data_IF_757717582324
#
_entry.id   IF_757717582324
#
_cell.length_a   1.000
_cell.length_b   1.000
_cell.length_c   1.000
_cell.angle_alpha   90.00
_cell.angle_beta   90.00
_cell.angle_gamma   90.00
#
_symmetry.space_group_name_H-M   'P 1'
#
loop_
_entity.id
_entity.type
_entity.pdbx_description
1 polymer ?
#
# COMPACT_ATOMS: atom_id res chain seq x y z
N UNK A 1 19.37 28.81 28.46
CA UNK A 1 19.21 27.18 27.91
C UNK A 1 18.76 27.18 26.48
N UNK A 2 19.72 26.80 25.47
CA UNK A 2 19.27 26.71 23.91
C UNK A 2 17.97 25.80 24.06
N UNK A 3 16.93 26.18 23.33
CA UNK A 3 15.87 25.81 22.59
C UNK A 3 16.04 24.08 22.27
N UNK A 4 15.77 23.24 23.02
CA UNK A 4 15.76 21.69 21.92
C UNK A 4 14.59 22.09 20.92
N UNK A 5 15.85 21.18 19.80
CA UNK A 5 14.77 20.65 18.69
C UNK A 5 14.15 19.69 18.25
N UNK A 6 13.10 19.55 17.41
CA UNK A 6 12.53 18.10 16.92
C UNK A 6 12.76 17.77 15.87
N UNK A 7 13.90 16.64 15.48
CA UNK A 7 13.54 16.10 14.13
C UNK A 7 12.72 14.77 14.04
N UNK A 8 11.52 14.71 13.49
CA UNK A 8 10.81 14.15 13.10
C UNK A 8 11.47 13.10 11.90
N UNK A 9 11.67 11.51 12.49
CA UNK A 9 12.12 10.42 11.59
C UNK A 9 10.84 10.14 11.01
N UNK A 10 10.56 10.47 9.25
CA UNK A 10 9.68 9.61 7.84
C UNK A 10 9.99 8.21 8.46
N UNK A 11 8.70 7.21 8.26
CA UNK A 11 9.57 6.15 7.73
C UNK A 11 9.90 5.71 6.14
N UNK A 12 11.01 5.09 6.62
CA UNK A 12 12.10 4.77 5.57
C UNK A 12 13.29 5.72 5.53
N UNK A 13 13.26 6.35 6.37
CA UNK A 13 14.44 7.45 6.41
C UNK A 13 15.30 7.50 7.84
N UNK A 14 16.60 7.87 7.97
CA UNK A 14 17.50 7.78 9.21
C UNK A 14 18.23 9.02 9.25
N UNK A 15 18.51 9.83 10.71
CA UNK A 15 18.93 10.56 10.57
C UNK A 15 20.09 10.44 11.72
N UNK A 16 21.71 11.08 11.83
CA UNK A 16 22.55 11.29 12.04
C UNK A 16 22.90 12.60 13.28
N UNK A 17 22.98 12.52 14.16
CA UNK A 17 23.71 14.13 14.83
C UNK A 17 24.57 14.22 15.70
N UNK A 18 25.45 14.94 15.79
CA UNK A 18 26.35 15.32 17.31
C UNK A 18 25.59 16.49 17.75
N UNK A 19 24.57 17.10 17.76
CA UNK A 19 23.90 18.24 18.64
C UNK A 19 23.27 17.82 19.51
N UNK A 20 23.38 18.19 20.70
CA UNK A 20 22.63 17.64 22.32
C UNK A 20 21.75 18.12 22.56
N UNK A 21 20.97 19.37 21.77
CA UNK A 21 20.28 19.86 21.35
C UNK A 21 18.97 19.28 20.83
N UNK A 22 19.07 18.60 19.78
CA UNK A 22 18.38 17.59 19.21
C UNK A 22 18.27 16.53 19.90
N UNK A 23 16.62 16.27 19.67
CA UNK A 23 15.70 15.28 19.98
C UNK A 23 15.15 14.42 18.46
N UNK A 24 15.01 13.40 18.22
CA UNK A 24 14.87 12.96 17.09
C UNK A 24 13.09 11.56 17.83
N UNK A 25 12.25 12.28 16.68
CA UNK A 25 10.73 11.69 17.11
C UNK A 25 9.83 10.79 16.15
N UNK A 26 9.97 9.64 16.26
CA UNK A 26 9.51 8.69 14.91
C UNK A 26 8.09 8.26 15.80
N UNK A 27 6.84 7.95 15.15
CA UNK A 27 5.61 6.98 15.17
C UNK A 27 5.75 5.97 14.70
N UNK A 28 5.52 4.68 15.66
CA UNK A 28 5.93 3.53 15.33
C UNK A 28 4.22 2.75 15.22
N UNK A 29 4.09 2.16 14.57
CA UNK A 29 3.22 0.60 14.61
C UNK A 29 3.72 -1.12 13.96
N UNK A 30 3.59 -1.37 12.85
CA UNK A 30 3.74 -2.97 13.02
C UNK A 30 5.53 -2.43 12.37
N UNK A 31 5.77 -0.95 11.58
CA UNK A 31 7.58 -0.78 11.64
C UNK A 31 7.96 -0.77 12.92
N UNK A 32 9.85 -0.68 12.77
CA UNK A 32 10.44 -0.22 13.63
C UNK A 32 11.27 0.63 14.15
N UNK A 33 11.61 1.22 14.69
CA UNK A 33 12.41 2.10 15.29
C UNK A 33 13.77 1.73 15.75
N UNK A 34 15.04 1.79 15.15
CA UNK A 34 16.38 1.25 15.48
C UNK A 34 17.38 2.91 16.11
N UNK A 35 17.17 3.02 17.04
CA UNK A 35 18.30 3.85 17.62
C UNK A 35 19.56 3.65 17.98
N UNK A 36 20.46 4.09 17.32
CA UNK A 36 22.16 3.90 17.47
C UNK A 36 22.87 5.16 18.32
N UNK A 37 23.11 4.89 19.25
CA UNK A 37 24.27 6.13 20.06
C UNK A 37 25.94 5.53 20.72
N UNK A 38 26.74 6.32 20.23
CA UNK A 38 27.92 6.24 21.16
C UNK A 38 27.75 7.27 21.99
N UNK A 39 27.64 7.50 22.90
CA UNK A 39 27.59 8.06 24.27
C UNK A 39 28.83 9.18 24.28
N UNK A 40 29.85 8.35 24.44
CA UNK A 40 31.56 8.92 24.19
C UNK A 40 31.67 9.94 23.09
N UNK A 41 31.44 9.14 21.94
CA UNK A 41 31.90 10.94 20.82
C UNK A 41 30.75 11.22 20.95
N UNK A 42 29.73 11.40 21.43
CA UNK A 42 28.21 12.10 21.28
C UNK A 42 27.65 12.19 19.87
N UNK A 43 27.84 11.00 19.50
CA UNK A 43 27.15 10.87 18.01
C UNK A 43 25.71 9.83 18.74
N UNK A 44 24.54 10.34 17.80
CA UNK A 44 23.77 8.91 17.65
C UNK A 44 22.57 8.91 16.07
N UNK A 45 21.77 8.47 15.69
CA UNK A 45 21.38 8.43 14.90
C UNK A 45 20.09 7.28 15.04
N UNK A 46 18.67 7.74 14.54
CA UNK A 46 17.43 6.73 14.47
C UNK A 46 17.07 7.36 12.99
N UNK A 47 16.62 4.99 12.81
CA UNK A 47 16.05 4.96 11.51
C UNK A 47 14.68 4.26 11.72
N UNK A 48 14.33 4.62 11.01
CA UNK A 48 12.00 4.17 10.44
C UNK A 48 12.62 2.81 9.65
N UNK A 49 12.10 1.78 10.09
CA UNK A 49 12.35 0.22 9.29
C UNK A 49 10.89 -0.17 9.42
N UNK A 50 10.34 -0.29 7.66
CA UNK A 50 9.21 -0.42 7.37
C UNK A 50 9.15 -2.16 6.95
N UNK A 51 10.61 -2.75 6.36
CA UNK A 51 9.99 -4.02 5.63
C UNK A 51 11.54 -4.34 5.90
N UNK A 52 11.53 -6.11 5.95
CA UNK A 52 12.50 -6.70 6.86
C UNK A 52 13.82 -7.14 5.43
N UNK A 53 13.62 -7.35 4.96
CA UNK A 53 14.44 -7.47 3.68
C UNK A 53 14.38 -7.12 2.40
N UNK A 54 15.63 -6.68 1.70
CA UNK A 54 15.70 -6.03 0.19
C UNK A 54 15.99 -7.08 -0.68
N UNK A 55 16.29 -8.34 -0.12
CA UNK A 55 15.91 -9.24 -1.22
C UNK A 55 15.43 -9.30 -2.27
N UNK A 56 14.31 -8.97 -1.75
CA UNK A 56 12.97 -9.36 -2.87
C UNK A 56 12.80 -8.19 -3.94
N UNK A 57 13.70 -7.13 -3.56
CA UNK A 57 13.66 -6.02 -4.37
C UNK A 57 15.06 -5.97 -5.15
N UNK A 58 15.48 -6.64 -6.23
CA UNK A 58 17.30 -6.13 -6.47
C UNK A 58 17.35 -4.72 -6.55
N UNK A 59 18.20 -4.37 -5.52
CA UNK A 59 18.79 -2.98 -5.60
C UNK A 59 17.62 -1.71 -5.63
N UNK A 60 17.15 -2.26 -4.30
CA UNK A 60 15.67 -0.89 -3.92
C UNK A 60 16.40 0.34 -3.91
N UNK A 61 15.56 1.34 -4.60
CA UNK A 61 16.08 2.77 -5.06
C UNK A 61 16.23 3.72 -3.49
N UNK A 62 15.52 2.86 -2.61
CA UNK A 62 15.27 3.38 -1.02
C UNK A 62 15.84 2.41 -0.07
N UNK A 63 17.05 2.24 0.20
CA UNK A 63 17.69 1.09 1.43
C UNK A 63 17.18 1.60 2.07
N UNK A 64 16.99 2.64 2.74
CA UNK A 64 16.27 3.37 4.39
C UNK A 64 15.61 2.43 4.72
N UNK A 65 14.51 1.71 3.67
CA UNK A 65 13.20 1.27 4.21
C UNK A 65 13.22 -0.58 5.23
N UNK A 66 14.89 -0.86 4.91
CA UNK A 66 14.67 -2.53 4.79
C UNK A 66 15.60 -2.43 6.37
N UNK A 67 15.50 -3.31 6.99
CA UNK A 67 15.99 -3.41 8.31
C UNK A 67 17.67 -4.04 7.61
N UNK A 68 17.57 -4.91 6.47
CA UNK A 68 18.97 -5.19 6.04
C UNK A 68 19.83 -4.43 5.60
N UNK A 69 19.32 -3.06 4.65
CA UNK A 69 20.33 -2.60 4.36
C UNK A 69 20.45 -1.34 4.81
N UNK A 70 19.12 -0.69 5.67
CA UNK A 70 19.22 0.52 6.24
C UNK A 70 20.03 0.63 7.64
N UNK A 71 20.10 -0.53 8.15
CA UNK A 71 20.62 -0.66 9.29
C UNK A 71 22.63 -0.45 9.18
N UNK A 72 22.62 -0.93 8.16
CA UNK A 72 24.24 -0.86 7.95
C UNK A 72 24.51 0.44 7.37
N UNK A 73 23.22 1.01 6.35
CA UNK A 73 23.87 2.12 6.12
C UNK A 73 24.06 4.13 6.99
N UNK A 74 22.61 3.33 8.00
CA UNK A 74 22.90 4.32 9.20
C UNK A 74 24.31 4.23 10.08
N UNK A 75 24.55 2.84 10.18
CA UNK A 75 25.90 2.42 10.86
C UNK A 75 27.33 3.20 10.18
N UNK A 76 27.04 2.98 8.75
CA UNK A 76 28.12 3.84 7.75
C UNK A 76 28.39 5.34 8.52
N UNK A 77 27.16 5.97 8.05
CA UNK A 77 26.94 7.24 8.50
C UNK A 77 27.25 8.13 9.49
N UNK A 78 26.85 7.15 10.90
CA UNK A 78 27.55 7.45 12.25
C UNK A 78 28.89 7.37 12.33
N UNK A 79 29.78 5.93 11.54
CA UNK A 79 31.15 5.85 11.36
C UNK A 79 31.58 7.24 11.33
N UNK A 80 31.34 7.44 9.47
CA UNK A 80 31.80 8.61 9.05
C UNK A 80 31.84 9.61 9.85
N UNK A 81 30.58 10.04 10.78
CA UNK A 81 30.33 11.31 11.92
C UNK A 81 31.33 11.05 13.61
N UNK A 82 32.00 10.12 13.14
CA UNK A 82 33.21 9.84 14.08
C UNK A 82 32.65 8.87 15.26
N UNK A 83 31.46 8.07 14.95
CA UNK A 83 31.34 6.99 16.03
C UNK A 83 32.44 5.87 15.94
N UNK A 84 32.51 5.21 17.42
CA UNK A 84 33.28 4.20 17.51
C UNK A 84 32.34 2.69 17.45
N UNK A 85 32.49 1.91 16.42
CA UNK A 85 31.73 0.67 16.74
C UNK A 85 31.40 -0.05 17.50
N UNK A 86 32.93 -0.14 18.21
CA UNK A 86 32.98 -0.84 19.61
C UNK A 86 32.19 -0.42 20.88
N UNK A 87 31.38 1.01 21.03
CA UNK A 87 30.64 1.91 21.62
C UNK A 87 29.18 1.99 21.15
N UNK A 88 28.99 2.23 20.39
CA UNK A 88 27.46 1.80 19.52
C UNK A 88 26.66 1.17 20.29
N UNK A 89 25.70 1.38 21.41
CA UNK A 89 24.48 0.61 21.67
C UNK A 89 23.22 1.23 20.71
N UNK A 90 22.17 0.22 21.13
CA UNK A 90 20.94 -0.20 20.06
C UNK A 90 19.41 0.29 21.16
N UNK A 91 18.67 1.00 20.78
CA UNK A 91 17.62 0.42 21.62
C UNK A 91 16.77 0.31 20.58
N UNK A 92 15.80 -0.59 20.58
CA UNK A 92 14.89 -1.14 19.96
C UNK A 92 13.35 -1.37 19.80
N UNK A 93 12.23 -0.41 19.08
CA UNK A 93 10.70 -0.24 19.43
C UNK A 93 9.97 0.11 18.63
N UNK A 94 8.84 -0.82 18.45
CA UNK A 94 7.87 -0.53 17.37
C UNK A 94 7.77 -2.14 17.56
N UNK A 95 6.83 -2.35 16.60
CA UNK A 95 6.79 -4.01 15.83
C UNK A 95 5.66 -3.96 16.39
N UNK A 96 4.41 -3.36 16.40
CA UNK A 96 3.37 -3.52 16.42
C UNK A 96 2.10 -4.68 15.91
N UNK A 97 1.46 -5.78 16.33
CA UNK A 97 0.58 -6.58 15.87
C UNK A 97 -0.51 -5.45 15.60
N UNK A 98 -1.24 -5.12 14.22
CA UNK A 98 -2.45 -4.81 14.35
C UNK A 98 -3.45 -6.10 14.15
N UNK A 99 -4.09 -6.05 14.97
CA UNK A 99 -5.06 -6.88 14.66
C UNK A 99 -5.94 -7.02 13.88
N UNK A 100 -5.65 -7.53 12.54
CA UNK A 100 -6.60 -7.59 11.53
C UNK A 100 -7.18 -9.26 11.90
N UNK A 101 -8.74 -9.24 11.35
CA UNK A 101 -9.95 -9.94 11.90
C UNK A 101 -8.92 -11.40 11.37
N UNK A 102 -9.57 -12.26 12.16
CA UNK A 102 -8.34 -13.83 13.34
C UNK A 102 -8.34 -14.95 12.15
N UNK A 103 -8.05 -14.67 10.90
CA UNK A 103 -8.07 -15.74 9.55
C UNK A 103 -7.12 -15.21 8.63
N UNK A 104 -6.87 -14.42 8.61
CA UNK A 104 -5.21 -13.42 7.80
C UNK A 104 -3.79 -12.93 8.69
N UNK A 105 -4.54 -13.24 10.16
CA UNK A 105 -3.19 -13.07 11.09
C UNK A 105 -1.96 -14.15 11.10
N UNK A 106 -1.97 -15.19 9.95
CA UNK A 106 -0.66 -15.66 10.22
C UNK A 106 0.80 -15.65 9.47
N UNK A 107 0.02 -14.74 8.13
CA UNK A 107 1.49 -14.95 6.93
C UNK A 107 1.61 -13.23 7.34
N UNK A 108 0.78 -12.01 7.76
CA UNK A 108 1.35 -10.98 7.68
C UNK A 108 2.23 -9.97 9.20
N UNK A 109 2.51 -11.23 9.58
CA UNK A 109 3.58 -10.59 10.61
C UNK A 109 5.02 -9.43 10.68
N UNK A 110 4.63 -8.35 9.58
CA UNK A 110 5.69 -7.61 9.29
C UNK A 110 6.32 -6.99 10.39
N UNK A 111 6.04 -6.66 11.54
CA UNK A 111 6.18 -6.56 12.35
C UNK A 111 7.63 -7.02 13.40
N UNK A 112 7.16 -8.28 13.31
CA UNK A 112 8.07 -9.12 13.95
C UNK A 112 8.97 -9.83 13.58
N UNK A 113 9.15 -9.83 12.13
CA UNK A 113 10.22 -10.15 10.80
C UNK A 113 11.50 -8.86 10.73
N UNK A 114 10.48 -7.90 10.64
CA UNK A 114 11.67 -6.89 11.01
C UNK A 114 12.41 -6.85 12.22
N UNK A 115 11.92 -6.71 13.41
CA UNK A 115 12.38 -6.80 14.50
C UNK A 115 13.40 -8.22 14.51
N UNK A 116 12.95 -9.48 14.08
CA UNK A 116 14.01 -10.61 14.02
C UNK A 116 15.35 -9.78 13.43
N UNK A 117 15.22 -9.50 12.05
CA UNK A 117 16.24 -9.20 11.33
C UNK A 117 17.18 -8.13 11.69
N UNK A 118 16.32 -7.37 11.96
CA UNK A 118 17.29 -5.79 13.06
C UNK A 118 17.86 -6.96 14.01
N UNK A 119 17.39 -7.17 14.79
CA UNK A 119 18.48 -8.08 15.87
C UNK A 119 19.40 -9.03 15.29
N UNK A 120 19.36 -9.64 14.34
CA UNK A 120 20.28 -10.23 13.71
C UNK A 120 21.18 -9.49 13.50
N UNK A 121 21.26 -8.34 12.14
CA UNK A 121 22.09 -7.59 12.02
C UNK A 121 23.09 -6.73 12.94
N UNK A 122 22.32 -6.17 14.10
CA UNK A 122 22.91 -5.36 15.38
C UNK A 122 23.68 -6.27 15.89
N UNK A 123 23.50 -7.94 15.84
CA UNK A 123 24.28 -8.82 16.53
C UNK A 123 25.64 -8.93 15.74
N UNK A 124 25.43 -9.49 14.01
CA UNK A 124 26.41 -9.33 13.34
C UNK A 124 27.49 -8.29 13.46
N UNK A 125 27.00 -6.88 14.09
CA UNK A 125 28.18 -5.78 14.00
C UNK A 125 28.24 -6.06 15.52
N UNK A 126 27.98 -7.01 16.24
CA UNK A 126 28.43 -7.03 18.11
C UNK A 126 28.01 -5.39 18.86
N UNK A 127 26.89 -5.00 18.60
CA UNK A 127 26.00 -4.62 18.89
C UNK A 127 24.69 -4.23 20.35
N UNK A 128 25.08 -4.16 21.18
CA UNK A 128 24.07 -4.91 22.24
C UNK A 128 22.97 -3.66 21.80
N UNK A 129 21.93 -4.38 22.19
CA UNK A 129 20.34 -4.05 22.62
C UNK A 129 20.08 -3.29 23.76
N UNK A 130 20.59 -2.47 24.39
CA UNK A 130 20.17 -2.08 25.86
C UNK A 130 19.08 -1.78 26.39
N UNK A 131 17.82 -1.57 25.68
CA UNK A 131 16.44 -1.62 25.58
C UNK A 131 16.13 -1.93 24.36
N UNK A 132 14.49 -2.91 24.65
CA UNK A 132 14.01 -3.18 23.82
C UNK A 132 12.34 -2.91 24.15
N UNK A 133 11.26 -2.44 23.29
CA UNK A 133 10.02 -2.55 23.54
C UNK A 133 8.84 -2.80 22.05
N UNK A 134 9.04 -4.14 21.58
CA UNK A 134 8.91 -4.72 20.57
C UNK A 134 7.71 -5.10 20.67
N UNK A 135 6.80 -4.97 19.84
CA UNK A 135 5.63 -5.98 19.79
C UNK A 135 4.16 -5.27 20.40
N UNK A 136 3.35 -6.45 21.13
CA UNK A 136 1.93 -5.48 21.33
C UNK A 136 1.12 -5.69 20.22
N UNK A 137 0.21 -4.52 20.94
CA UNK A 137 -1.53 -4.22 19.87
C UNK A 137 -1.43 -2.62 19.78
N UNK A 138 -0.58 -1.98 20.58
CA UNK A 138 -0.52 -0.60 20.09
C UNK A 138 0.86 0.29 19.14
N UNK A 139 0.47 1.23 18.49
CA UNK A 139 1.63 2.04 18.27
C UNK A 139 1.92 2.82 19.42
N UNK A 140 3.44 3.50 18.93
CA UNK A 140 4.05 4.34 19.83
C UNK A 140 4.76 5.09 19.05
N UNK A 141 4.92 6.31 20.26
CA UNK A 141 5.81 7.43 19.72
C UNK A 141 7.08 7.70 20.50
N UNK A 142 8.19 7.57 19.46
CA UNK A 142 9.78 7.37 20.25
C UNK A 142 10.18 8.75 20.43
N UNK A 143 10.83 9.24 21.56
CA UNK A 143 11.58 10.40 21.56
C UNK A 143 13.04 9.99 22.06
N UNK A 144 13.91 10.03 21.27
CA UNK A 144 15.38 9.93 21.49
C UNK A 144 16.25 10.90 21.41
N UNK A 145 17.23 11.34 22.76
CA UNK A 145 17.94 12.20 22.90
C UNK A 145 19.53 11.27 22.55
N UNK A 146 19.89 11.69 21.17
CA UNK A 146 20.63 10.50 20.79
C UNK A 146 22.67 11.01 21.71
N UNK A 147 22.15 11.92 22.46
CA UNK A 147 23.67 12.36 22.93
C UNK A 147 23.45 11.84 24.23
N UNK A 148 22.36 11.60 24.81
CA UNK A 148 22.19 11.57 26.26
C UNK A 148 22.00 10.04 26.11
N UNK A 149 21.68 9.29 24.93
CA UNK A 149 21.66 7.50 24.96
C UNK A 149 20.41 7.83 25.52
N UNK A 150 19.42 8.15 26.14
CA UNK A 150 17.98 8.29 26.32
C UNK A 150 16.70 8.06 25.40
N UNK A 151 16.10 7.36 25.91
CA UNK A 151 14.84 6.98 24.96
C UNK A 151 13.06 7.10 26.02
N UNK A 152 12.60 7.99 25.39
CA UNK A 152 10.70 7.92 25.75
C UNK A 152 9.90 7.63 25.15
N UNK A 153 9.02 6.61 25.27
CA UNK A 153 8.34 5.57 24.44
C UNK A 153 6.48 5.89 25.06
N UNK A 154 5.95 6.85 24.11
CA UNK A 154 4.40 6.90 24.63
C UNK A 154 3.62 5.66 24.28
N UNK A 155 3.47 5.09 24.66
CA UNK A 155 2.32 3.94 24.49
C UNK A 155 0.64 5.32 23.45
N UNK A 156 0.08 4.59 22.15
CA UNK A 156 -0.79 4.96 21.63
C UNK A 156 -2.31 4.35 22.63
N UNK A 157 -2.15 4.10 23.84
CA UNK A 157 -3.09 3.66 24.06
C UNK A 157 -4.65 4.22 24.02
N UNK A 158 -5.52 3.83 23.98
CA UNK A 158 -6.37 4.70 24.24
C UNK A 158 -7.40 5.46 25.57
N UNK A 159 -6.37 5.74 26.59
CA UNK A 159 -6.10 6.31 27.54
C UNK A 159 -4.79 7.64 28.00
N UNK A 160 -5.03 8.71 27.40
CA UNK A 160 -3.95 9.57 27.86
C UNK A 160 -2.54 9.75 27.59
N UNK A 161 -1.99 9.21 26.53
CA UNK A 161 -1.04 9.47 25.95
C UNK A 161 -1.27 10.51 25.02
N UNK A 162 0.14 11.45 25.16
CA UNK A 162 0.25 12.56 23.99
C UNK A 162 0.54 11.94 22.38
N UNK A 163 -0.58 12.02 21.70
CA UNK A 163 -0.20 11.47 20.28
C UNK A 163 1.07 12.40 19.86
N UNK A 164 1.67 12.32 18.76
CA UNK A 164 2.49 13.02 18.32
C UNK A 164 2.13 14.20 17.63
N UNK A 165 2.22 15.28 17.49
CA UNK A 165 1.70 16.20 16.96
C UNK A 165 2.27 15.72 15.77
N UNK A 166 1.61 15.40 15.20
CA UNK A 166 1.71 15.33 13.05
C UNK A 166 0.77 17.06 13.06
N UNK A 167 1.01 17.32 12.31
CA UNK A 167 -0.14 19.11 12.01
C UNK A 167 -1.52 18.25 10.99
N UNK A 168 -2.39 17.49 11.97
CA UNK A 168 -3.94 17.17 10.85
C UNK A 168 -4.26 18.15 10.44
N UNK A 169 -3.55 19.36 10.14
CA UNK A 169 -4.44 20.17 8.88
C UNK A 169 -4.04 19.70 7.19
N UNK A 170 -3.57 19.79 7.04
CA UNK A 170 -3.10 19.29 5.69
C UNK A 170 -3.75 18.26 5.08
N UNK A 171 -5.05 18.74 5.00
CA UNK A 171 -5.28 17.21 4.00
C UNK A 171 -5.10 17.86 2.46
N UNK A 172 -5.41 16.67 1.71
CA UNK A 172 -4.77 16.90 0.10
C UNK A 172 -5.95 17.94 -0.35
N UNK A 173 -5.27 18.79 -0.96
CA UNK A 173 -5.85 19.39 -1.68
C UNK A 173 -6.50 19.32 -3.13
N UNK A 174 -7.58 19.18 -3.74
CA UNK A 174 -8.42 19.00 -4.38
C UNK A 174 -7.42 18.94 -5.73
N UNK A 175 -6.63 20.01 -6.44
CA UNK A 175 -6.11 20.07 -7.33
C UNK A 175 -4.57 19.18 -7.18
N UNK A 176 -4.22 18.96 -6.46
CA UNK A 176 -2.83 17.89 -6.12
C UNK A 176 -3.81 16.36 -6.36
N UNK A 177 -4.97 15.96 -6.36
CA UNK A 177 -5.54 14.99 -6.25
C UNK A 177 -6.43 14.42 -7.81
N UNK A 178 -6.72 15.91 -8.32
CA UNK A 178 -6.48 15.90 -9.93
C UNK A 178 -5.37 15.97 -10.73
N UNK A 179 -4.58 16.63 -10.24
CA UNK A 179 -2.80 16.49 -11.24
C UNK A 179 -2.89 14.72 -11.07
N UNK A 180 -2.71 14.27 -9.87
CA UNK A 180 -2.50 12.86 -10.57
C UNK A 180 -3.61 12.29 -10.89
N UNK A 181 -5.13 12.26 -10.08
CA UNK A 181 -5.63 11.28 -11.57
C UNK A 181 -5.61 11.76 -13.06
N UNK A 182 -5.23 13.06 -13.41
CA UNK A 182 -4.81 13.28 -14.70
C UNK A 182 -3.64 12.50 -15.24
N UNK A 183 -2.74 12.09 -14.50
CA UNK A 183 -1.48 11.34 -14.49
C UNK A 183 -1.74 9.67 -15.31
N UNK A 184 -3.15 9.34 -14.34
CA UNK A 184 -3.42 8.17 -14.91
C UNK A 184 -3.66 7.93 -16.53
N UNK A 185 -2.86 6.76 -17.08
CA UNK A 185 -3.45 6.20 -18.35
C UNK A 185 -4.32 5.93 -18.70
N UNK A 186 -5.27 6.37 -19.65
CA UNK A 186 -6.58 6.53 -19.81
C UNK A 186 -7.11 5.08 -20.23
N UNK A 187 -8.41 4.54 -20.06
CA UNK A 187 -9.17 3.40 -20.76
C UNK A 187 -9.11 3.60 -22.25
N UNK A 188 -8.07 2.31 -22.49
CA UNK A 188 -8.17 1.85 -24.26
C UNK A 188 -9.77 2.11 -24.83
N UNK A 189 -9.85 2.51 -25.85
CA UNK A 189 -11.00 2.59 -26.41
C UNK A 189 -12.13 1.35 -26.77
N UNK A 190 -11.48 0.27 -26.85
CA UNK A 190 -12.53 -0.92 -26.70
C UNK A 190 -13.07 -1.29 -25.17
N UNK A 191 -12.42 -0.80 -24.52
CA UNK A 191 -12.67 -0.95 -22.67
C UNK A 191 -13.88 -0.15 -22.61
N UNK A 192 -13.51 1.20 -22.73
CA UNK A 192 -14.81 1.93 -23.43
C UNK A 192 -15.97 1.77 -23.79
N UNK A 193 -15.86 1.03 -25.05
CA UNK A 193 -17.38 0.66 -25.80
C UNK A 193 -17.56 -0.64 -25.20
N UNK A 194 -17.17 -1.33 -24.54
CA UNK A 194 -18.07 -2.28 -23.80
C UNK A 194 -18.52 -1.67 -22.58
N UNK A 195 -17.81 -0.81 -21.70
CA UNK A 195 -18.70 0.09 -20.52
C UNK A 195 -19.67 0.75 -20.82
N UNK A 196 -19.21 0.97 -21.90
CA UNK A 196 -20.95 2.28 -22.02
C UNK A 196 -22.17 1.50 -23.01
N UNK A 197 -22.43 0.59 -23.11
CA UNK A 197 -23.42 -0.40 -23.55
C UNK A 197 -24.13 -0.81 -22.62
N UNK A 198 -24.06 -0.33 -21.34
CA UNK A 198 -25.54 -0.02 -20.13
C UNK A 198 -26.65 -0.24 -21.00
N UNK A 199 -26.89 1.18 -21.90
CA UNK A 199 -28.22 1.83 -22.37
C UNK A 199 -28.84 1.31 -23.37
N UNK A 200 -28.18 0.97 -24.27
CA UNK A 200 -28.89 0.26 -25.51
C UNK A 200 -27.82 0.21 -26.64
N UNK A 201 -28.45 -0.91 -27.49
CA UNK A 201 -27.51 -1.70 -29.18
C UNK A 201 -26.71 -2.80 -28.63
N UNK A 202 -27.24 -4.33 -29.18
CA UNK A 202 -26.59 -5.45 -29.31
C UNK A 202 -24.72 -4.61 -30.29
N UNK A 203 -24.01 -5.17 -29.98
CA UNK A 203 -22.79 -4.53 -30.77
C UNK A 203 -22.42 -6.19 -31.51
N UNK A 204 -22.81 -6.44 -32.33
CA UNK A 204 -22.03 -7.64 -33.23
C UNK A 204 -20.66 -7.83 -33.29
N UNK A 205 -20.19 -8.98 -33.11
CA UNK A 205 -18.81 -9.84 -32.64
C UNK A 205 -17.72 -9.36 -33.88
N UNK A 206 -18.65 -8.63 -35.09
CA UNK A 206 -17.68 -8.11 -35.72
C UNK A 206 -17.00 -6.87 -35.93
N UNK A 207 -18.20 -5.98 -34.97
CA UNK A 207 -17.62 -4.45 -35.05
C UNK A 207 -16.31 -4.76 -33.33
N UNK A 208 -16.57 -5.98 -32.42
CA UNK A 208 -15.99 -5.58 -31.22
C UNK A 208 -14.51 -6.45 -31.95
N UNK A 209 -14.71 -7.69 -32.86
CA UNK A 209 -13.17 -7.83 -33.74
C UNK A 209 -12.56 -6.71 -34.25
N UNK A 210 -12.78 -5.66 -34.71
CA UNK A 210 -12.18 -4.92 -35.23
C UNK A 210 -10.84 -3.89 -34.27
N UNK A 211 -12.17 -3.55 -32.93
CA UNK A 211 -11.07 -2.65 -32.07
C UNK A 211 -10.17 -3.73 -30.95
N UNK A 212 -10.32 -5.22 -30.81
CA UNK A 212 -9.80 -5.96 -30.14
C UNK A 212 -8.28 -6.29 -31.04
N UNK A 213 -8.43 -6.37 -32.62
CA UNK A 213 -7.66 -7.14 -33.09
C UNK A 213 -6.19 -5.96 -33.35
N UNK A 214 -6.37 -4.51 -32.95
CA UNK A 214 -5.65 -3.49 -32.75
C UNK A 214 -4.73 -3.55 -31.36
N UNK A 215 -5.42 -4.23 -30.51
CA UNK A 215 -4.62 -4.53 -29.21
C UNK A 215 -3.95 -5.85 -29.07
N UNK A 216 -2.36 -6.37 -29.09
CA UNK A 216 -1.71 -7.67 -29.18
C UNK A 216 -2.14 -8.39 -28.55
N UNK A 217 -2.24 -7.82 -26.79
CA UNK A 217 -2.01 -8.57 -25.58
C UNK A 217 -3.44 -9.21 -25.66
N UNK A 218 -4.38 -7.91 -25.73
CA UNK A 218 -5.81 -8.67 -25.81
C UNK A 218 -6.30 -9.46 -26.41
N UNK A 219 -6.23 -9.76 -27.92
CA UNK A 219 -6.22 -10.76 -28.65
C UNK A 219 -5.30 -12.13 -28.42
N UNK A 220 -4.31 -11.71 -27.40
CA UNK A 220 -3.58 -13.15 -26.95
C UNK A 220 -4.30 -13.78 -26.15
N UNK A 221 -4.72 -13.18 -24.99
CA UNK A 221 -5.76 -13.05 -23.46
C UNK A 221 -6.81 -13.81 -24.46
N UNK A 222 -7.49 -13.63 -25.16
CA UNK A 222 -8.68 -14.19 -25.50
C UNK A 222 -8.50 -15.71 -25.88
N UNK A 223 -7.62 -15.21 -27.13
CA UNK A 223 -7.66 -16.96 -27.86
C UNK A 223 -6.75 -17.76 -26.58
N UNK A 224 -6.25 -16.89 -25.72
CA UNK A 224 -6.19 -18.49 -24.32
C UNK A 224 -7.04 -18.02 -23.59
N UNK A 225 -7.63 -17.96 -23.47
CA UNK A 225 -9.27 -18.18 -23.02
C UNK A 225 -10.28 -19.15 -23.45
N UNK A 226 -10.57 -18.53 -25.11
CA UNK A 226 -11.28 -19.48 -25.25
C UNK A 226 -10.69 -21.06 -26.10
N UNK A 227 -9.41 -21.15 -25.78
CA UNK A 227 -8.75 -22.57 -25.61
C UNK A 227 -8.53 -23.22 -24.82
N UNK A 228 -8.77 -22.29 -23.11
CA UNK A 228 -8.86 -23.03 -22.28
C UNK A 228 -9.90 -24.32 -21.97
N UNK A 229 -9.43 -25.25 -21.18
CA UNK A 229 -9.97 -26.46 -20.70
C UNK A 229 -11.63 -26.63 -20.60
N UNK A 230 -12.02 -25.45 -20.07
CA UNK A 230 -13.10 -25.14 -19.20
C UNK A 230 -14.10 -25.03 -20.27
N UNK A 231 -13.70 -24.73 -21.73
CA UNK A 231 -14.53 -24.30 -22.58
C UNK A 231 -14.80 -25.21 -23.68
N UNK A 232 -13.90 -26.82 -23.22
CA UNK A 232 -14.10 -27.96 -23.85
C UNK A 232 -14.26 -28.41 -25.34
N UNK A 233 -13.66 -27.27 -25.96
CA UNK A 233 -13.92 -27.12 -27.38
C UNK A 233 -12.61 -28.18 -28.28
N UNK A 234 -13.18 -28.69 -29.26
CA UNK A 234 -12.46 -30.09 -29.37
C UNK A 234 -11.15 -29.26 -30.88
N UNK A 235 -10.71 -28.90 -30.60
CA UNK A 235 -10.06 -28.22 -31.57
C UNK A 235 -8.80 -27.16 -30.47
N UNK A 236 -8.40 -26.18 -32.23
CA UNK A 236 -7.72 -24.42 -31.33
C UNK A 236 -8.37 -23.55 -32.29
N UNK A 237 -8.65 -22.92 -31.62
CA UNK A 237 -9.38 -21.11 -32.11
C UNK A 237 -8.74 -20.49 -32.42
N UNK A 238 -8.62 -20.11 -33.32
CA UNK A 238 -6.83 -19.13 -33.93
C UNK A 238 -7.93 -17.41 -34.01
N UNK A 239 -8.78 -17.67 -34.77
CA UNK A 239 -9.99 -16.37 -34.87
C UNK A 239 -10.70 -15.57 -33.74
N UNK A 240 -10.53 -14.27 -34.01
CA UNK A 240 -11.32 -13.55 -32.66
C UNK A 240 -12.87 -13.54 -32.95
N UNK A 241 -13.61 -13.92 -34.08
CA UNK A 241 -14.77 -13.94 -33.95
C UNK A 241 -15.04 -14.74 -33.52
N UNK A 242 -14.59 -16.04 -33.79
CA UNK A 242 -15.28 -17.57 -33.97
C UNK A 242 -15.01 -18.01 -31.77
N UNK A 243 -13.56 -16.88 -30.98
CA UNK A 243 -13.63 -16.85 -29.67
C UNK A 243 -14.53 -16.18 -28.94
N UNK A 244 -15.03 -14.70 -29.41
CA UNK A 244 -16.40 -14.07 -29.14
C UNK A 244 -17.39 -14.90 -28.72
N UNK A 245 -17.50 -15.55 -29.88
CA UNK A 245 -19.03 -16.26 -29.99
C UNK A 245 -19.12 -17.48 -29.23
N UNK A 246 -17.77 -17.83 -29.12
CA UNK A 246 -17.59 -18.97 -27.89
C UNK A 246 -17.22 -18.79 -26.58
N UNK A 247 -16.82 -17.70 -26.26
CA UNK A 247 -17.52 -17.04 -24.99
C UNK A 247 -18.29 -16.75 -24.10
N UNK A 248 -18.83 -15.87 -25.20
CA UNK A 248 -20.13 -14.85 -25.18
C UNK A 248 -19.53 -13.93 -24.36
N UNK A 249 -20.87 -12.44 -24.63
CA UNK A 249 -20.19 -11.66 -24.29
C UNK A 249 -19.85 -11.04 -23.06
N UNK A 250 -20.36 -11.50 -22.03
CA UNK A 250 -20.23 -11.32 -20.51
C UNK A 250 -18.24 -11.79 -20.81
N UNK A 251 -18.36 -12.67 -20.54
CA UNK A 251 -16.62 -13.71 -20.52
C UNK A 251 -15.85 -12.79 -21.42
N UNK A 252 -15.89 -12.66 -22.83
CA UNK A 252 -15.42 -11.81 -23.23
C UNK A 252 -14.84 -9.94 -22.52
N UNK A 253 -16.28 -9.56 -22.17
CA UNK A 253 -15.96 -8.50 -20.96
C UNK A 253 -15.30 -8.24 -19.98
N UNK A 254 -15.35 -9.74 -19.18
CA UNK A 254 -14.22 -9.93 -17.92
C UNK A 254 -12.68 -10.11 -18.61
N UNK A 255 -12.70 -10.74 -19.44
CA UNK A 255 -11.57 -10.72 -20.34
C UNK A 255 -10.68 -9.29 -20.56
N UNK A 256 -11.47 -8.39 -20.99
CA UNK A 256 -11.00 -7.05 -21.65
C UNK A 256 -10.62 -6.39 -20.40
N UNK A 257 -11.71 -6.47 -19.76
CA UNK A 257 -11.77 -5.12 -18.24
C UNK A 257 -10.24 -5.81 -17.53
N UNK A 258 -10.19 -7.17 -16.96
CA UNK A 258 -9.48 -7.66 -16.71
C UNK A 258 -7.54 -7.96 -17.03
N UNK A 259 -7.79 -7.32 -18.61
CA UNK A 259 -6.72 -7.42 -19.27
C UNK A 259 -6.11 -5.91 -18.95
N UNK A 260 -7.34 -4.84 -19.40
CA UNK A 260 -6.92 -3.78 -19.35
C UNK A 260 -6.27 -2.47 -18.39
N UNK A 261 -7.08 -3.28 -17.45
CA UNK A 261 -6.69 -2.80 -15.77
C UNK A 261 -5.62 -3.42 -15.33
N UNK A 262 -5.14 -4.32 -15.86
CA UNK A 262 -3.98 -4.83 -15.51
C UNK A 262 -2.63 -4.27 -14.63
N UNK A 263 -2.67 -2.97 -15.93
CA UNK A 263 -1.47 -2.42 -16.10
C UNK A 263 -1.52 -1.28 -14.39
N UNK A 264 -2.91 -0.79 -14.33
CA UNK A 264 -2.84 -0.22 -13.59
C UNK A 264 -3.13 -0.69 -12.16
N UNK A 265 -3.82 -1.91 -11.99
CA UNK A 265 -3.62 -2.49 -10.26
C UNK A 265 -2.10 -3.30 -10.62
N UNK A 266 -1.60 -3.81 -11.33
CA UNK A 266 0.10 -4.24 -11.28
C UNK A 266 0.99 -3.53 -10.38
N UNK A 267 0.60 -2.82 -10.15
CA UNK A 267 1.24 -1.50 -9.00
C UNK A 267 1.50 -2.15 -7.50
N UNK A 268 2.44 -1.74 -6.82
CA UNK A 268 3.13 -1.74 -5.32
C UNK A 268 1.53 -1.04 -4.75
N UNK A 269 1.13 -1.02 -3.87
CA UNK A 269 0.31 0.01 -2.82
C UNK A 269 0.90 -0.04 -1.52
N UNK A 270 2.15 0.62 -1.15
CA UNK A 270 2.85 0.72 -0.25
C UNK A 270 1.75 1.17 0.94
N UNK A 271 1.19 2.09 0.73
CA UNK A 271 -0.15 2.42 1.51
C UNK A 271 -0.95 2.44 2.06
N UNK A 272 -1.40 1.19 1.70
CA UNK A 272 -2.35 0.75 2.33
C UNK A 272 -1.92 -1.04 2.51
N UNK A 273 -0.36 -1.10 2.57
CA UNK A 273 0.74 -2.75 2.66
C UNK A 273 0.26 -3.47 1.88
N UNK A 274 -0.44 -3.48 0.33
CA UNK A 274 -0.82 -4.29 -0.22
C UNK A 274 0.30 -4.60 -0.86
N UNK A 275 1.02 -6.10 -1.62
CA UNK A 275 1.93 -6.56 -2.16
C UNK A 275 1.31 -5.93 -4.14
N UNK A 276 1.98 -6.25 -4.50
CA UNK A 276 2.08 -6.26 -6.32
C UNK A 276 0.77 -7.36 -6.27
N UNK A 277 -0.45 -6.72 -7.17
CA UNK A 277 -1.17 -7.72 -7.56
C UNK A 277 -2.70 -7.85 -6.44
N UNK A 278 -2.21 -8.01 -5.47
CA UNK A 278 -3.09 -8.00 -4.16
C UNK A 278 -4.39 -7.33 -4.73
N UNK A 279 -4.18 -6.17 -4.86
CA UNK A 279 -5.32 -5.01 -4.96
C UNK A 279 -6.27 -5.63 -6.33
N UNK A 280 -5.53 -6.09 -7.65
CA UNK A 280 -6.35 -6.74 -8.41
C UNK A 280 -7.18 -8.14 -8.04
N UNK A 281 -6.06 -9.26 -7.31
CA UNK A 281 -6.89 -10.40 -7.15
C UNK A 281 -8.17 -10.19 -6.34
N UNK A 282 -7.79 -9.06 -5.58
CA UNK A 282 -9.28 -8.79 -4.55
C UNK A 282 -10.69 -7.95 -5.09
N UNK A 283 -10.20 -7.08 -6.09
CA UNK A 283 -10.98 -7.03 -6.77
C UNK A 283 -11.73 -7.69 -7.59
N UNK A 284 -11.22 -8.68 -8.73
CA UNK A 284 -11.58 -9.67 -9.24
C UNK A 284 -12.45 -10.36 -8.40
N UNK A 285 -11.98 -11.19 -6.90
CA UNK A 285 -13.05 -11.51 -6.31
C UNK A 285 -14.06 -11.08 -5.97
N UNK A 286 -14.42 -9.78 -5.57
CA UNK A 286 -15.73 -9.27 -5.21
C UNK A 286 -16.24 -8.71 -6.18
N UNK A 287 -15.86 -8.96 -7.37
CA UNK A 287 -16.49 -8.50 -8.67
C UNK A 287 -17.60 -9.65 -8.90
N UNK A 288 -16.93 -10.80 -8.93
CA UNK A 288 -17.41 -12.41 -8.90
C UNK A 288 -18.45 -12.86 -7.75
N UNK A 289 -18.25 -12.26 -6.45
CA UNK A 289 -19.52 -12.27 -6.01
C UNK A 289 -20.13 -11.45 -6.04
N UNK A 290 -19.78 -9.93 -6.17
CA UNK A 290 -21.12 -9.61 -6.87
C UNK A 290 -22.00 -9.85 -7.28
N UNK A 291 -21.57 -10.21 -8.80
CA UNK A 291 -22.37 -10.98 -9.92
C UNK A 291 -22.96 -12.13 -9.41
N UNK A 292 -22.55 -12.91 -8.19
CA UNK A 292 -23.24 -13.86 -7.98
C UNK A 292 -24.44 -13.66 -6.64
N UNK A 293 -24.10 -12.39 -5.88
CA UNK A 293 -25.23 -12.09 -5.43
C UNK A 293 -26.12 -11.17 -5.90
N UNK A 294 -26.43 -10.59 -7.34
CA UNK A 294 -26.78 -9.93 -7.95
C UNK A 294 -27.59 -10.91 -8.80
N UNK A 295 -27.21 -12.41 -9.34
CA UNK A 295 -28.04 -13.12 -9.63
C UNK A 295 -28.98 -13.82 -8.91
N UNK A 296 -28.27 -14.08 -7.39
CA UNK A 296 -29.33 -14.76 -6.21
C UNK A 296 -30.29 -13.84 -5.79
N UNK A 297 -29.86 -12.61 -5.77
CA UNK A 297 -30.94 -11.52 -5.34
C UNK A 297 -32.02 -11.11 -6.86
N UNK A 298 -31.91 -11.69 -7.84
CA UNK A 298 -33.09 -11.32 -9.26
C UNK A 298 -32.58 -9.58 -9.33
N UNK A 299 -31.49 -8.92 -9.03
CA UNK A 299 -31.34 -7.58 -9.16
C UNK A 299 -31.69 -6.78 -10.22
N UNK A 300 -32.14 -5.50 -10.30
CA UNK A 300 -32.49 -5.08 -11.26
C UNK A 300 -31.63 -4.27 -12.11
N UNK A 301 -30.22 -4.06 -11.27
CA UNK A 301 -29.33 -3.57 -12.18
C UNK A 301 -28.44 -5.24 -13.04
N UNK A 302 -28.57 -4.55 -13.82
CA UNK A 302 -27.75 -5.58 -15.06
C UNK A 302 -26.47 -6.15 -13.98
N UNK A 303 -25.80 -7.59 -14.79
CA UNK A 303 -25.29 -8.42 -13.92
C UNK A 303 -23.68 -7.62 -14.13
N UNK A 304 -23.48 -7.45 -15.40
CA UNK A 304 -22.05 -7.30 -15.63
C UNK A 304 -21.93 -5.54 -15.44
N UNK A 305 -22.84 -4.98 -15.31
CA UNK A 305 -23.17 -3.39 -14.51
C UNK A 305 -22.19 -3.72 -13.12
N UNK A 306 -22.70 -4.87 -12.62
CA UNK A 306 -22.30 -4.95 -11.31
C UNK A 306 -20.79 -5.33 -11.27
N UNK A 307 -20.68 -6.19 -11.80
CA UNK A 307 -19.09 -6.60 -11.92
C UNK A 307 -18.21 -5.92 -12.37
N UNK A 308 -18.53 -4.50 -13.56
CA UNK A 308 -17.65 -3.96 -13.29
C UNK A 308 -17.58 -2.78 -12.26
N UNK A 309 -18.53 -2.62 -11.43
CA UNK A 309 -18.65 -1.15 -10.18
C UNK A 309 -17.73 -2.23 -9.13
N UNK A 310 -18.16 -3.35 -9.03
CA UNK A 310 -17.44 -3.96 -8.23
C UNK A 310 -15.46 -4.15 -8.30
N UNK A 311 -15.24 -4.52 -9.93
CA UNK A 311 -13.68 -4.45 -10.17
C UNK A 311 -12.75 -2.82 -9.65
N UNK A 312 -13.81 -2.25 -10.64
CA UNK A 312 -13.34 -0.94 -10.02
C UNK A 312 -13.25 0.10 -9.05
N UNK A 313 -14.34 -0.53 -7.79
CA UNK A 313 -14.44 0.08 -6.20
C UNK A 313 -13.41 0.61 -5.89
N UNK A 314 -12.42 -0.44 -5.80
CA UNK A 314 -10.94 0.26 -4.83
C UNK A 314 -9.78 0.88 -5.83
N UNK A 315 -10.29 1.41 -6.55
CA UNK A 315 -9.25 2.11 -7.68
C UNK A 315 -8.81 3.49 -7.19
N UNK A 316 -9.38 4.30 -6.72
CA UNK A 316 -8.98 5.58 -5.57
C UNK A 316 -7.56 4.95 -4.99
N UNK A 317 -7.71 3.86 -4.33
CA UNK A 317 -6.51 3.55 -3.60
C UNK A 317 -5.31 3.47 -4.28
N UNK A 318 -5.31 3.26 -5.55
CA UNK A 318 -4.00 3.54 -6.49
C UNK A 318 -3.75 5.23 -6.30
N UNK A 319 -4.00 6.30 -6.38
CA UNK A 319 -4.07 7.30 -6.33
C UNK A 319 -3.47 7.66 -4.96
N UNK A 320 -4.25 7.66 -4.02
CA UNK A 320 -4.41 7.58 -2.50
C UNK A 320 -2.92 6.90 -2.44
N UNK A 321 -2.25 5.93 -2.53
CA UNK A 321 -1.27 4.99 -2.24
C UNK A 321 -0.41 6.26 -1.78
N UNK A 322 0.05 7.22 -2.18
CA UNK A 322 1.37 8.29 -1.21
C UNK A 322 0.83 8.92 -0.40
N UNK A 323 0.32 9.22 -0.01
CA UNK A 323 -0.42 10.19 0.65
C UNK A 323 -1.04 9.15 1.67
N UNK A 324 -1.71 7.98 1.63
CA UNK A 324 -2.40 6.64 2.65
C UNK A 324 -0.40 6.22 3.38
N UNK A 325 0.41 6.28 3.02
CA UNK A 325 1.72 5.33 2.77
C UNK A 325 2.40 6.85 4.27
N UNK A 326 1.85 7.39 3.88
CA UNK A 326 2.43 8.76 5.28
C UNK A 326 1.54 8.54 6.47
N UNK A 327 0.29 8.32 6.02
CA UNK A 327 -0.70 8.54 7.46
C UNK A 327 -1.57 7.13 7.76
N UNK A 328 -0.89 5.56 7.27
CA UNK A 328 -1.77 4.92 7.40
C UNK A 328 -1.80 4.40 9.08
N UNK A 329 -0.53 4.86 9.53
CA UNK A 329 -0.85 4.34 11.35
C UNK A 329 -1.92 4.98 11.75
N UNK A 330 -2.22 6.00 11.26
CA UNK A 330 -3.04 7.00 11.78
C UNK A 330 -4.93 6.39 11.45
N UNK A 331 -4.84 5.95 10.48
CA UNK A 331 -6.09 5.45 9.42
C UNK A 331 -6.44 4.21 10.50
N UNK A 332 -5.87 3.73 10.37
CA UNK A 332 -5.37 2.07 11.20
C UNK A 332 -5.24 2.32 12.63
N UNK A 333 -4.99 3.12 13.11
CA UNK A 333 -5.18 3.18 14.83
C UNK A 333 -6.91 4.03 15.04
N UNK A 334 -7.42 4.28 14.38
CA UNK A 334 -8.87 4.94 14.11
C UNK A 334 -9.66 4.10 13.80
N UNK A 335 -9.49 3.04 12.89
CA UNK A 335 -10.40 1.77 12.51
C UNK A 335 -10.24 0.82 13.88
N UNK A 336 -9.05 0.73 14.47
CA UNK A 336 -8.61 -0.59 15.20
C UNK A 336 -9.31 -0.37 16.69
N UNK A 337 -8.86 0.87 17.03
CA UNK A 337 -8.80 1.74 18.46
C UNK A 337 -10.05 2.07 18.85
N UNK A 338 -10.54 2.94 17.47
CA UNK A 338 -11.89 4.05 18.09
C UNK A 338 -13.17 3.66 17.25
N UNK A 339 -12.90 2.18 16.32
CA UNK A 339 -13.90 1.47 15.51
C UNK A 339 -14.43 2.00 14.59
N UNK A 340 -13.96 3.04 14.24
CA UNK A 340 -14.26 4.16 12.94
C UNK A 340 -14.57 3.29 11.85
N UNK A 341 -15.40 3.30 11.05
CA UNK A 341 -14.74 2.54 9.44
C UNK A 341 -14.10 3.01 8.60
N UNK A 342 -13.16 2.62 7.76
CA UNK A 342 -12.20 2.67 7.01
C UNK A 342 -12.56 3.89 6.04
N UNK A 343 -13.07 3.90 5.64
CA UNK A 343 -13.85 5.05 4.85
C UNK A 343 -13.34 6.39 5.42
N UNK A 344 -14.21 6.35 6.78
CA UNK A 344 -14.23 7.67 7.46
C UNK A 344 -12.87 7.94 8.43
N UNK A 345 -12.50 7.06 8.46
CA UNK A 345 -10.95 7.22 8.59
C UNK A 345 -9.48 8.00 7.85
N UNK A 346 -10.45 6.95 6.69
CA UNK A 346 -9.43 8.05 5.73
C UNK A 346 -9.76 9.62 5.05
N UNK A 347 -11.43 9.70 5.30
CA UNK A 347 -11.65 10.99 5.07
C UNK A 347 -11.04 11.63 5.81
N UNK A 348 -11.37 11.49 7.50
CA UNK A 348 -10.67 12.15 8.68
C UNK A 348 -9.35 12.80 8.32
N UNK A 349 -9.04 11.43 8.06
CA UNK A 349 -6.77 11.71 8.12
C UNK A 349 -5.91 12.41 6.52
N UNK A 350 -7.11 11.94 5.30
CA UNK A 350 -6.56 12.14 4.30
C UNK A 350 -7.54 13.30 3.64
N UNK A 351 -8.52 13.64 4.14
CA UNK A 351 -9.87 14.50 3.39
C UNK A 351 -10.52 14.10 2.36
N UNK A 352 -10.27 12.74 1.63
CA UNK A 352 -10.59 12.08 1.27
C UNK A 352 -10.66 10.58 1.25
N UNK A 353 -11.55 10.11 1.07
CA UNK A 353 -11.79 8.26 1.05
C UNK A 353 -11.43 7.77 -0.14
N UNK A 354 -11.15 6.50 -0.48
CA UNK A 354 -11.02 5.85 -2.03
C UNK A 354 -11.70 5.58 -2.60
N UNK A 355 -13.32 5.71 -2.01
CA UNK A 355 -14.66 5.58 -3.17
C UNK A 355 -14.63 7.02 -3.56
N UNK A 356 -14.78 8.31 -2.87
CA UNK A 356 -14.87 9.27 -3.57
C UNK A 356 -13.48 9.16 -4.89
N UNK A 357 -12.37 9.01 -4.06
CA UNK A 357 -11.37 9.16 -5.44
C UNK A 357 -11.59 8.27 -6.21
N UNK A 358 -12.14 7.28 -6.13
CA UNK A 358 -12.84 6.32 -7.24
C UNK A 358 -13.75 6.84 -8.31
N UNK A 359 -14.85 7.56 -7.72
CA UNK A 359 -15.96 8.49 -8.50
C UNK A 359 -15.10 9.36 -9.34
N UNK A 360 -14.15 10.44 -8.72
CA UNK A 360 -13.11 11.19 -9.60
C UNK A 360 -12.91 10.65 -10.69
N UNK A 361 -12.05 9.29 -10.99
CA UNK A 361 -11.26 8.66 -12.00
C UNK A 361 -12.84 8.21 -12.76
N UNK A 362 -13.89 7.98 -12.36
CA UNK A 362 -14.66 7.19 -12.97
C UNK A 362 -15.15 8.79 -14.15
N UNK A 363 -15.10 9.46 -13.41
CA UNK A 363 -16.15 11.03 -13.87
C UNK A 363 -14.75 11.31 -14.90
N UNK A 364 -13.76 11.13 -14.63
CA UNK A 364 -12.02 11.35 -15.88
C UNK A 364 -12.32 10.32 -17.19
N UNK A 365 -12.41 9.27 -16.80
CA UNK A 365 -12.85 8.31 -17.99
C UNK A 365 -14.06 8.37 -18.01
N UNK A 366 -14.69 9.70 -18.39
CA UNK A 366 -16.21 8.92 -18.71
C UNK A 366 -16.68 8.25 -18.93
N UNK A 367 -17.63 7.51 -17.43
CA UNK A 367 -18.11 6.24 -17.07
C UNK A 367 -19.40 6.44 -17.03
N UNK A 368 -20.50 5.75 -17.22
CA UNK A 368 -21.94 5.88 -16.63
C UNK A 368 -22.09 6.13 -15.37
N UNK A 369 -23.06 6.83 -15.05
CA UNK A 369 -23.28 7.83 -13.59
C UNK A 369 -23.12 6.49 -12.79
N UNK A 370 -24.23 5.34 -12.59
CA UNK A 370 -23.74 3.97 -12.46
C UNK A 370 -23.21 3.16 -12.36
N UNK A 371 -21.78 3.56 -12.46
CA UNK A 371 -20.64 2.92 -12.00
C UNK A 371 -19.62 4.13 -11.11
#
# INVERSE_FOLDING_TARGET
>A
MSKMKIWVIPPGQFRVTRDPSIVMETCLGSCIGVCLFDQHNSIGGLIHIILPDARAEKKSAYPARYASSGIPLLLSEMVKAGASTERISAFLVGGAMVILDSRLSVELNIGRKNAAIAKQILASYGIPIVKEDIGGHFGRVVRFRPIQGSIEITSLSKKGGLAPVFHPERKIALKELLEKINRLKPLPEVVRKIIYRIEDYEVSASELEEYILRDQALTANILKAANSPYYGFQGQISNIQRAIVLLGLEELRRIVLGTSLYDIYDTRINGYSLEKGMLMKHSIFCSIVAQLLANLKNSETDVDTVFTAALLHDIGKIVLDQYAFEKFNLIIDMVMNQNIPFIDAENRILGYDHAHVGGLIAEKWQLPEIL
#
